data_IF_726438245982
#
_entry.id   IF_726438245982
#
_cell.length_a   1.000
_cell.length_b   1.000
_cell.length_c   1.000
_cell.angle_alpha   90.00
_cell.angle_beta   90.00
_cell.angle_gamma   90.00
#
_symmetry.space_group_name_H-M   'P 1'
#
loop_
_entity.id
_entity.type
_entity.pdbx_description
1 polymer ?
#
# COMPACT_ATOMS: atom_id res chain seq x y z
N UNK A 1 -1.32 6.96 -11.44
CA UNK A 1 -0.06 6.10 -10.70
C UNK A 1 -0.02 7.56 -10.05
N UNK A 2 0.38 7.92 -8.86
CA UNK A 2 1.19 9.03 -8.61
C UNK A 2 2.71 8.48 -7.96
N UNK A 3 3.48 8.84 -9.16
CA UNK A 3 4.85 8.86 -9.50
C UNK A 3 5.19 9.53 -8.32
N UNK A 4 5.14 10.58 -7.77
CA UNK A 4 5.88 11.38 -6.72
C UNK A 4 6.12 10.65 -5.49
N UNK A 5 5.16 10.22 -4.99
CA UNK A 5 4.88 9.18 -3.85
C UNK A 5 5.62 8.20 -4.21
N UNK A 6 5.56 6.85 -5.16
CA UNK A 6 6.55 5.98 -5.36
C UNK A 6 7.70 6.45 -5.68
N UNK A 7 8.46 7.53 -6.26
CA UNK A 7 9.64 7.95 -6.13
C UNK A 7 10.03 7.92 -4.48
N UNK A 8 9.73 8.14 -3.84
CA UNK A 8 10.36 8.16 -2.34
C UNK A 8 10.60 6.84 -1.16
N UNK A 9 9.71 6.07 -2.22
CA UNK A 9 10.17 4.37 -1.80
C UNK A 9 11.36 4.05 -1.11
N UNK A 10 12.15 4.11 -2.67
CA UNK A 10 13.74 4.51 -2.10
C UNK A 10 14.54 4.45 -0.92
N UNK A 11 14.29 6.28 -0.80
CA UNK A 11 15.03 6.75 0.28
C UNK A 11 14.09 6.46 1.45
N UNK A 12 12.53 6.33 1.45
CA UNK A 12 11.90 5.61 3.00
C UNK A 12 12.95 4.35 3.28
N UNK A 13 12.75 3.21 2.39
CA UNK A 13 13.74 2.39 2.56
C UNK A 13 14.90 1.98 3.43
N UNK A 14 15.60 2.94 2.54
CA UNK A 14 17.37 3.58 3.16
C UNK A 14 16.81 4.12 4.62
N UNK A 15 15.94 4.94 5.20
CA UNK A 15 15.96 5.56 6.02
C UNK A 15 15.27 4.31 7.33
N UNK A 16 14.73 3.94 7.00
CA UNK A 16 14.35 2.78 7.52
C UNK A 16 14.63 1.69 8.07
N UNK A 17 15.74 1.28 7.65
CA UNK A 17 17.00 0.29 7.70
C UNK A 17 17.79 0.81 8.42
N UNK A 18 17.98 2.44 8.43
CA UNK A 18 19.26 2.86 9.09
C UNK A 18 18.47 2.98 10.23
N UNK A 19 17.01 3.18 10.42
CA UNK A 19 16.47 3.45 12.15
C UNK A 19 16.45 2.09 12.33
N UNK A 20 16.73 0.97 12.42
CA UNK A 20 16.76 -0.30 12.40
C UNK A 20 14.84 -1.13 12.59
N UNK A 21 14.38 -0.46 12.08
CA UNK A 21 12.78 -0.06 11.57
C UNK A 21 12.35 -1.17 10.68
N UNK A 22 11.09 -2.17 10.90
CA UNK A 22 10.69 -2.70 9.75
C UNK A 22 9.68 -2.20 8.92
N UNK A 23 10.32 -2.22 7.81
CA UNK A 23 9.38 -1.27 6.81
C UNK A 23 9.33 -2.12 5.03
N UNK A 24 8.18 -2.35 4.78
CA UNK A 24 7.94 -3.56 3.82
C UNK A 24 6.36 -2.50 2.77
N UNK A 25 7.13 -1.42 2.10
CA UNK A 25 6.47 -1.24 1.05
C UNK A 25 5.81 -2.28 0.09
N UNK A 26 4.61 -2.21 -0.56
CA UNK A 26 3.76 -2.92 -1.57
C UNK A 26 2.94 -1.97 -1.97
N UNK A 27 3.12 -1.94 -3.63
CA UNK A 27 3.14 -1.01 -4.35
C UNK A 27 2.12 -2.09 -5.46
N UNK A 28 0.68 -1.56 -5.55
CA UNK A 28 -0.58 -2.24 -6.24
C UNK A 28 -0.30 -1.48 -7.43
N UNK A 29 -0.04 -2.86 -8.46
CA UNK A 29 0.04 -2.14 -10.13
C UNK A 29 -1.60 -1.56 -10.75
N UNK A 30 -1.36 -0.70 -11.31
CA UNK A 30 -2.57 -0.45 -12.03
C UNK A 30 -3.83 0.55 -11.06
N UNK A 31 -3.52 0.72 -9.45
CA UNK A 31 -4.24 1.31 -8.56
C UNK A 31 -3.94 2.76 -8.47
N UNK A 32 -4.54 3.47 -8.67
CA UNK A 32 -5.01 4.85 -8.08
C UNK A 32 -4.60 5.38 -6.74
N UNK A 33 -4.08 6.51 -6.42
CA UNK A 33 -3.54 7.01 -5.04
C UNK A 33 -4.87 6.85 -4.04
N UNK A 34 -6.10 6.66 -4.77
CA UNK A 34 -6.94 6.43 -3.53
C UNK A 34 -7.68 5.42 -3.93
N UNK A 35 -7.09 4.24 -3.77
CA UNK A 35 -7.20 3.03 -4.38
C UNK A 35 -8.44 2.80 -3.21
N UNK A 36 -7.84 2.78 -2.27
CA UNK A 36 -8.34 1.90 -0.50
C UNK A 36 -10.14 2.56 -0.45
N UNK A 37 -10.25 3.81 -0.81
CA UNK A 37 -11.56 4.60 -1.14
C UNK A 37 -11.96 4.48 -2.61
N UNK A 38 -11.42 4.60 -3.60
CA UNK A 38 -12.61 4.22 -4.93
C UNK A 38 -12.27 2.74 -5.09
N UNK A 39 -11.43 1.68 -4.35
CA UNK A 39 -12.11 0.58 -4.72
C UNK A 39 -13.63 0.13 -4.25
N UNK A 40 -13.98 0.75 -2.93
CA UNK A 40 -15.04 0.60 -2.28
C UNK A 40 -15.99 1.09 -3.23
N UNK A 41 -16.45 1.65 -4.15
CA UNK A 41 -17.09 2.64 -4.90
C UNK A 41 -17.87 1.06 -6.03
N UNK A 42 -19.07 1.84 -5.96
CA UNK A 42 -19.49 0.48 -7.34
C UNK A 42 -19.15 0.45 -8.56
N UNK A 43 -18.82 1.91 -8.89
CA UNK A 43 -18.41 2.20 -10.31
C UNK A 43 -16.34 1.85 -10.36
N UNK A 44 -15.54 1.00 -9.35
CA UNK A 44 -14.69 0.99 -9.11
C UNK A 44 -13.88 0.15 -10.04
N UNK A 45 -12.71 0.41 -10.94
CA UNK A 45 -11.56 -0.53 -11.06
C UNK A 45 -11.77 -1.27 -10.96
N UNK A 46 -10.93 -2.82 -11.38
CA UNK A 46 -10.85 -3.92 -11.08
C UNK A 46 -9.31 -3.82 -10.21
N UNK A 47 -8.48 -3.04 -10.54
CA UNK A 47 -7.37 -2.97 -10.40
C UNK A 47 -7.62 -2.19 -9.00
N UNK A 48 -8.16 -1.01 -8.47
CA UNK A 48 -8.78 -0.57 -7.35
C UNK A 48 -9.40 -1.21 -6.14
N UNK A 49 -10.06 -1.97 -6.92
CA UNK A 49 -10.94 -3.13 -6.18
C UNK A 49 -10.19 -4.10 -5.59
N UNK A 50 -9.22 -4.79 -6.67
CA UNK A 50 -7.99 -5.45 -6.06
C UNK A 50 -7.43 -5.12 -4.82
N UNK A 51 -6.66 -3.98 -5.29
CA UNK A 51 -5.75 -3.23 -4.53
C UNK A 51 -6.26 -3.38 -2.80
N UNK A 52 -7.26 -2.53 -2.33
CA UNK A 52 -8.32 -2.65 -1.60
C UNK A 52 -8.33 -3.66 -0.68
N UNK A 53 -8.40 -4.94 -1.31
CA UNK A 53 -9.04 -5.75 -1.02
C UNK A 53 -7.48 -6.92 -0.32
N UNK A 54 -6.37 -6.64 -1.42
CA UNK A 54 -5.00 -7.09 -1.05
C UNK A 54 -4.52 -6.22 0.43
N UNK A 55 -4.69 -5.12 0.29
CA UNK A 55 -4.30 -4.16 1.00
C UNK A 55 -5.19 -4.29 2.39
N UNK A 56 -6.23 -4.52 2.60
CA UNK A 56 -7.00 -4.81 3.55
C UNK A 56 -6.88 -6.10 4.53
N UNK A 57 -6.93 -7.22 3.51
CA UNK A 57 -6.19 -8.54 3.41
C UNK A 57 -4.83 -8.26 4.46
N UNK A 58 -3.56 -7.42 4.08
CA UNK A 58 -2.40 -7.72 4.61
C UNK A 58 -2.57 -6.65 5.60
N UNK A 59 -3.19 -5.43 5.99
CA UNK A 59 -3.49 -4.63 7.14
C UNK A 59 -4.05 -5.72 8.02
N UNK A 60 -4.92 -6.53 8.21
CA UNK A 60 -5.83 -7.58 8.62
C UNK A 60 -4.54 -8.24 9.62
N UNK A 61 -3.69 -8.88 8.47
CA UNK A 61 -2.63 -9.96 9.23
C UNK A 61 -1.60 -9.56 10.15
N UNK A 62 -1.09 -8.11 9.45
CA UNK A 62 0.05 -7.12 10.55
C UNK A 62 -0.49 -6.67 11.91
N UNK A 63 -1.57 -6.52 11.82
CA UNK A 63 -2.87 -6.51 13.00
C UNK A 63 -2.13 -7.39 14.31
N UNK A 64 -2.58 -8.78 13.37
CA UNK A 64 -2.82 -9.95 14.38
C UNK A 64 -1.39 -10.52 14.84
N UNK A 65 -0.74 -10.26 14.23
CA UNK A 65 1.22 -10.22 14.38
C UNK A 65 1.55 -9.04 14.99
N UNK A 66 1.17 -7.82 15.61
CA UNK A 66 1.38 -7.20 16.28
C UNK A 66 1.88 -7.73 18.15
N UNK A 67 3.06 -7.37 18.80
CA UNK A 67 3.24 -8.49 19.63
C UNK A 67 2.18 -7.58 21.20
#
# INVERSE_FOLDING_TARGET
>A
NDERVNATIPKAEELMKAAGKKYEPVIYKGAGHGFMREGEMPGASDANKKAREDGWTRWKTLLKALP
#
